data_IF_778936599642
#
_entry.id   IF_778936599642
#
_cell.length_a   1.000
_cell.length_b   1.000
_cell.length_c   1.000
_cell.angle_alpha   90.00
_cell.angle_beta   90.00
_cell.angle_gamma   90.00
#
_symmetry.space_group_name_H-M   'P 1'
#
loop_
_entity.id
_entity.type
_entity.pdbx_description
1 polymer ?
#
# COMPACT_ATOMS: atom_id res chain seq x y z
N UNK A 1 29.23 14.59 -18.30
CA UNK A 1 28.00 13.76 -17.09
C UNK A 1 27.15 14.43 -16.84
N UNK A 2 25.60 13.67 -17.58
CA UNK A 2 24.29 14.61 -17.37
C UNK A 2 24.28 13.99 -15.38
N UNK A 3 24.10 15.06 -14.63
CA UNK A 3 23.39 14.95 -13.84
C UNK A 3 22.10 13.73 -13.74
N UNK A 4 21.60 12.56 -13.24
CA UNK A 4 20.31 11.97 -13.19
C UNK A 4 19.77 12.51 -12.15
N UNK A 5 18.33 13.37 -12.48
CA UNK A 5 17.43 13.58 -11.66
C UNK A 5 16.91 12.35 -10.73
N UNK A 6 17.22 12.14 -9.58
CA UNK A 6 16.82 11.00 -8.67
C UNK A 6 15.36 11.71 -8.42
N UNK A 7 14.03 11.13 -8.80
CA UNK A 7 12.61 11.86 -8.07
C UNK A 7 12.65 11.08 -6.57
N UNK A 8 12.29 11.86 -5.67
CA UNK A 8 12.44 11.63 -4.57
C UNK A 8 11.48 10.22 -4.12
N UNK A 9 12.12 9.28 -3.48
CA UNK A 9 11.24 8.45 -3.30
C UNK A 9 11.76 7.25 -4.29
N UNK A 10 12.34 7.42 -5.29
CA UNK A 10 12.88 6.23 -6.60
C UNK A 10 14.11 5.87 -6.55
N UNK A 11 15.26 6.13 -5.27
CA UNK A 11 16.44 6.14 -5.55
C UNK A 11 16.69 4.02 -5.45
N UNK A 12 15.77 3.29 -5.18
CA UNK A 12 16.46 2.13 -5.67
C UNK A 12 15.66 1.73 -6.87
N UNK A 13 15.26 2.52 -7.71
CA UNK A 13 15.06 2.10 -9.31
C UNK A 13 15.80 2.62 -9.73
N UNK A 14 17.21 3.50 -9.71
CA UNK A 14 18.48 3.87 -10.33
C UNK A 14 19.69 2.54 -9.92
N UNK A 15 19.38 1.65 -8.94
CA UNK A 15 20.33 0.72 -8.58
C UNK A 15 19.56 -1.13 -9.09
N UNK A 16 20.08 -1.89 -9.62
CA UNK A 16 20.12 -3.24 -9.48
C UNK A 16 19.35 -3.48 -8.15
N UNK A 17 18.25 -3.53 -8.04
CA UNK A 17 17.56 -4.15 -6.85
C UNK A 17 16.47 -5.20 -7.31
N UNK A 18 16.73 -6.23 -6.36
CA UNK A 18 15.60 -7.53 -6.45
C UNK A 18 14.07 -7.35 -4.84
N UNK A 19 13.32 -7.75 -5.51
CA UNK A 19 12.24 -7.58 -4.68
C UNK A 19 11.54 -5.86 -4.76
N UNK A 20 11.56 -5.28 -5.57
CA UNK A 20 11.01 -4.18 -5.59
C UNK A 20 9.80 -3.65 -6.02
N UNK A 21 8.84 -4.51 -6.12
CA UNK A 21 7.92 -4.90 -5.89
C UNK A 21 7.14 -5.24 -4.54
N UNK A 22 7.58 -5.92 -4.12
CA UNK A 22 7.49 -6.41 -2.17
C UNK A 22 7.64 -4.80 -1.93
N UNK A 23 9.45 -4.01 -1.51
CA UNK A 23 8.82 -3.40 -1.22
C UNK A 23 8.32 -2.37 -1.05
N UNK A 24 8.02 -1.41 -2.41
CA UNK A 24 6.83 -0.93 -2.42
C UNK A 24 5.65 -1.18 -2.00
N UNK A 25 4.98 -2.36 -2.01
CA UNK A 25 3.90 -2.76 -1.45
C UNK A 25 3.74 -2.85 0.13
N UNK A 26 5.08 -3.28 0.81
CA UNK A 26 5.34 -2.46 2.11
C UNK A 26 5.15 -1.19 2.44
N UNK A 27 5.49 -0.42 2.00
CA UNK A 27 5.73 1.19 1.76
C UNK A 27 4.34 1.10 2.13
N UNK A 28 3.31 0.66 0.63
CA UNK A 28 2.09 1.11 0.81
C UNK A 28 1.15 0.65 1.87
N UNK A 29 1.55 -0.62 2.58
CA UNK A 29 1.04 -0.52 3.43
C UNK A 29 1.00 -0.21 4.66
N UNK A 30 2.05 0.74 4.74
CA UNK A 30 2.57 0.77 5.98
C UNK A 30 1.79 2.50 6.22
N UNK A 31 2.01 3.02 5.40
CA UNK A 31 1.18 4.38 5.16
C UNK A 31 -0.33 4.22 4.92
N UNK A 32 -0.98 3.30 4.48
CA UNK A 32 -2.28 2.41 4.58
C UNK A 32 -2.89 2.11 6.25
N UNK A 33 -1.85 1.42 6.50
CA UNK A 33 -1.98 0.97 8.45
C UNK A 33 -1.52 2.01 9.35
N UNK A 34 -0.90 3.10 9.17
CA UNK A 34 -0.37 4.84 10.15
C UNK A 34 -1.93 5.38 10.61
N UNK A 35 -1.76 5.66 11.81
CA UNK A 35 -2.66 5.90 12.59
C UNK A 35 -4.10 4.84 12.58
N UNK A 36 -3.95 3.59 12.00
CA UNK A 36 -5.43 2.33 11.72
C UNK A 36 -4.90 1.98 12.73
N UNK A 37 -6.05 0.98 13.28
CA UNK A 37 -6.28 -0.39 13.92
C UNK A 37 -6.96 -1.08 12.87
N UNK A 38 -5.86 -2.12 12.41
CA UNK A 38 -6.77 -3.00 11.41
C UNK A 38 -7.06 -4.60 12.16
N UNK A 39 -8.46 -4.45 11.10
CA UNK A 39 -9.32 -5.82 11.70
C UNK A 39 -8.52 -7.09 10.93
N UNK A 40 -8.97 -8.34 11.05
CA UNK A 40 -8.47 -9.33 11.08
C UNK A 40 -8.59 -9.44 9.40
N UNK A 41 -9.57 -8.98 8.46
CA UNK A 41 -10.27 -8.78 7.06
C UNK A 41 -8.75 -8.15 6.44
N UNK A 42 -8.62 -7.06 6.90
CA UNK A 42 -7.87 -6.37 6.35
C UNK A 42 -6.45 -6.64 6.45
N UNK A 43 -5.86 -7.21 7.60
CA UNK A 43 -4.74 -7.97 7.65
C UNK A 43 -4.61 -9.09 6.97
N UNK A 44 -5.51 -9.92 6.29
CA UNK A 44 -5.42 -10.82 5.21
C UNK A 44 -5.30 -10.14 3.91
N UNK A 45 -6.04 -9.44 3.89
CA UNK A 45 -5.71 -8.27 2.33
C UNK A 45 -4.46 -7.82 1.82
N UNK A 46 -3.81 -6.81 3.34
CA UNK A 46 -2.64 -6.76 3.13
C UNK A 46 -1.67 -7.69 3.12
N UNK A 47 -2.07 -9.21 3.63
CA UNK A 47 -0.77 -10.41 3.35
C UNK A 47 -0.54 -10.81 2.14
N UNK A 48 -2.05 -11.27 1.48
CA UNK A 48 -2.36 -10.82 0.15
C UNK A 48 -2.07 -10.70 -1.46
N UNK A 49 -1.64 -9.10 -0.65
CA UNK A 49 -0.91 -7.96 -1.66
C UNK A 49 0.72 -8.52 -1.57
N UNK A 50 1.35 -8.99 -0.20
CA UNK A 50 2.39 -8.75 -0.41
C UNK A 50 2.74 -10.24 -0.93
N UNK A 51 2.59 -11.30 -0.80
CA UNK A 51 2.31 -12.74 -1.61
C UNK A 51 2.63 -12.32 -3.18
N UNK A 52 1.56 -11.59 -3.62
CA UNK A 52 1.18 -11.69 -4.83
C UNK A 52 2.68 -10.26 -5.42
N UNK A 53 2.87 -9.72 -4.80
CA UNK A 53 4.05 -8.65 -5.02
C UNK A 53 5.38 -9.58 -5.17
N UNK A 54 5.72 -10.68 -4.49
CA UNK A 54 7.01 -11.41 -3.89
C UNK A 54 6.76 -12.28 -5.81
N UNK A 55 5.67 -12.59 -5.69
CA UNK A 55 5.94 -13.54 -7.12
C UNK A 55 5.60 -12.48 -8.19
N UNK A 56 5.65 -11.62 -8.31
CA UNK A 56 5.83 -10.83 -9.25
C UNK A 56 7.32 -10.46 -9.38
N UNK A 57 8.11 -10.28 -7.98
CA UNK A 57 8.97 -10.20 -8.12
C UNK A 57 10.08 -11.38 -8.64
N UNK A 58 9.89 -12.63 -8.53
CA UNK A 58 10.24 -13.67 -8.69
C UNK A 58 9.86 -14.38 -10.20
N UNK A 59 8.71 -13.72 -10.75
CA UNK A 59 8.53 -14.05 -12.27
C UNK A 59 9.29 -13.02 -13.00
N UNK A 60 9.15 -11.38 -12.65
CA UNK A 60 10.04 -10.05 -13.48
C UNK A 60 11.37 -11.01 -13.29
N UNK A 61 12.13 -11.27 -12.15
CA UNK A 61 13.85 -11.83 -11.77
C UNK A 61 13.60 -13.26 -12.97
N UNK A 62 13.08 -13.79 -13.30
CA UNK A 62 13.24 -14.95 -14.41
C UNK A 62 12.54 -14.22 -16.25
N UNK A 63 12.23 -13.38 -16.55
CA UNK A 63 11.76 -12.88 -17.53
C UNK A 63 10.42 -12.69 -18.04
N UNK A 64 9.86 -13.54 -16.96
CA UNK A 64 8.66 -13.68 -17.24
C UNK A 64 7.53 -13.05 -17.23
N UNK A 65 6.63 -13.30 -17.95
CA UNK A 65 5.22 -12.08 -17.92
C UNK A 65 4.36 -11.76 -16.22
N UNK A 66 4.37 -10.99 -15.76
CA UNK A 66 4.28 -10.68 -14.86
C UNK A 66 2.46 -9.78 -14.96
N UNK A 67 1.75 -9.32 -16.08
CA UNK A 67 0.67 -7.96 -16.38
C UNK A 67 -0.51 -9.25 -14.98
N UNK A 68 -0.69 -10.51 -15.28
CA UNK A 68 -1.72 -11.07 -14.77
C UNK A 68 -1.32 -10.55 -12.95
N UNK A 69 -0.35 -10.94 -12.83
CA UNK A 69 0.40 -10.81 -10.91
C UNK A 69 0.11 -9.24 -10.42
N UNK A 70 -0.13 -8.30 -11.23
CA UNK A 70 0.22 -6.95 -11.57
C UNK A 70 -1.21 -6.31 -11.17
N UNK A 71 -1.95 -7.04 -12.25
CA UNK A 71 -3.90 -6.82 -12.36
C UNK A 71 -4.29 -7.39 -10.93
N UNK A 72 -3.42 -8.25 -10.30
CA UNK A 72 -4.38 -8.73 -9.08
C UNK A 72 -4.22 -7.95 -8.19
N UNK A 73 -2.42 -7.67 -8.10
CA UNK A 73 -2.27 -6.82 -7.10
C UNK A 73 -3.05 -5.75 -6.48
N UNK A 74 -3.31 -4.67 -8.42
CA UNK A 74 -3.86 -3.29 -8.38
C UNK A 74 -5.45 -3.94 -7.41
N UNK A 75 -5.77 -4.71 -7.79
CA UNK A 75 -7.67 -4.86 -7.74
C UNK A 75 -7.54 -5.37 -6.03
N UNK A 76 -6.29 -6.25 -5.33
CA UNK A 76 -6.86 -6.03 -3.73
C UNK A 76 -6.30 -4.74 -3.13
N UNK A 77 -5.24 -4.16 -3.40
CA UNK A 77 -5.38 -3.06 -3.41
C UNK A 77 -6.85 -2.17 -3.59
N UNK A 78 -7.22 -2.13 -4.54
CA UNK A 78 -8.41 -1.55 -4.50
C UNK A 78 -9.55 -2.12 -3.65
N UNK A 79 -9.60 -3.19 -3.31
CA UNK A 79 -10.32 -3.92 -2.40
C UNK A 79 -10.36 -3.28 -0.73
N UNK A 80 -9.07 -3.22 -0.37
CA UNK A 80 -8.61 -2.71 0.24
C UNK A 80 -8.67 -1.46 1.15
N UNK A 81 -8.99 -0.75 0.34
CA UNK A 81 -9.20 1.02 -0.04
C UNK A 81 -11.06 1.11 0.28
N UNK A 82 -11.33 0.40 -0.55
CA UNK A 82 -12.87 0.46 -0.75
C UNK A 82 -13.48 -0.60 0.48
N UNK A 83 -13.19 -1.09 1.36
CA UNK A 83 -13.22 -2.05 2.42
C UNK A 83 -13.23 -1.67 3.58
N UNK A 84 -12.00 -0.80 3.98
CA UNK A 84 -11.50 0.07 4.61
C UNK A 84 -11.36 1.57 4.75
N UNK A 85 -11.72 2.39 4.19
CA UNK A 85 -11.78 3.28 3.85
C UNK A 85 -11.14 4.01 4.83
N UNK A 86 -10.24 5.59 4.75
CA UNK A 86 -9.96 6.04 5.99
C UNK A 86 -10.93 6.68 6.65
N UNK A 87 -10.99 6.66 8.11
CA UNK A 87 -11.88 7.51 8.79
C UNK A 87 -11.90 8.67 8.30
N UNK A 88 -13.11 9.56 8.53
CA UNK A 88 -13.58 10.82 7.75
C UNK A 88 -12.94 11.35 9.39
N UNK A 89 -12.03 12.79 8.54
CA UNK A 89 -11.79 13.42 9.79
C UNK A 89 -12.95 14.02 10.30
N UNK A 90 -13.32 13.86 11.27
CA UNK A 90 -14.50 14.44 12.41
C UNK A 90 -14.07 15.94 12.44
N UNK A 91 -14.77 16.40 11.75
CA UNK A 91 -14.64 18.44 12.13
C UNK A 91 -14.93 18.63 13.65
N UNK A 92 -13.78 19.66 14.57
CA UNK A 92 -13.79 19.64 15.36
C UNK A 92 -14.73 19.90 16.16
N UNK A 93 -15.30 20.81 15.25
CA UNK A 93 -17.18 21.18 15.76
C UNK A 93 -17.81 20.10 16.32
N UNK A 94 -17.94 19.05 15.22
CA UNK A 94 -18.44 18.19 15.58
C UNK A 94 -18.25 16.86 16.53
N UNK A 95 -16.69 17.01 16.91
CA UNK A 95 -16.48 16.46 17.86
C UNK A 95 -16.50 16.57 19.46
N UNK A 96 -17.04 18.37 19.12
CA UNK A 96 -17.77 19.25 20.42
C UNK A 96 -19.06 18.65 20.51
N UNK A 97 -19.80 18.42 19.49
CA UNK A 97 -21.40 18.34 19.64
C UNK A 97 -21.48 16.98 20.20
N UNK A 98 -20.62 16.45 19.93
CA UNK A 98 -21.15 14.55 20.37
C UNK A 98 -20.85 14.65 21.51
N UNK A 99 -19.91 15.25 22.34
CA UNK A 99 -19.49 15.13 23.35
C UNK A 99 -20.73 15.78 24.56
N UNK A 100 -20.65 17.30 24.11
CA UNK A 100 -22.12 17.53 24.57
C UNK A 100 -23.59 16.73 24.40
N UNK A 101 -23.88 16.13 23.53
CA UNK A 101 -25.01 15.75 23.88
C UNK A 101 -24.90 13.91 24.36
N UNK A 102 -23.62 13.51 25.22
CA UNK A 102 -23.45 12.46 25.94
C UNK A 102 -23.24 12.71 27.44
N UNK A 103 -23.32 14.16 28.32
CA UNK A 103 -23.18 14.66 29.32
C UNK A 103 -24.86 14.68 29.52
#
# INVERSE_FOLDING_TARGET
>A
MSRQITLPGFDDYYMPNEGLQEKATKELIDSFVDGRSLNPSAIYICKTMINIARNFDALNAKGRDTSRVMAQLLSWYQELEAKFPAAPEIDPTLAGLLNEAKA
#
